data_IF_135372261004
#
_entry.id   IF_135372261004
#
_cell.length_a   1.000
_cell.length_b   1.000
_cell.length_c   1.000
_cell.angle_alpha   90.00
_cell.angle_beta   90.00
_cell.angle_gamma   90.00
#
_symmetry.space_group_name_H-M   'P 1'
#
loop_
_entity.id
_entity.type
_entity.pdbx_description
1 polymer ?
#
# COMPACT_ATOMS: atom_id res chain seq x y z
N UNK A 1 28.71 60.62 14.48
CA UNK A 1 27.44 60.17 13.56
C UNK A 1 27.70 58.61 12.52
N UNK A 2 29.20 58.10 12.11
CA UNK A 2 29.14 57.47 11.43
C UNK A 2 28.86 55.88 11.58
N UNK A 3 29.08 55.51 13.47
CA UNK A 3 28.94 54.65 13.95
C UNK A 3 27.42 53.97 14.28
N UNK A 4 26.33 54.68 13.94
CA UNK A 4 25.08 54.08 14.50
C UNK A 4 25.02 53.56 12.54
N UNK A 5 25.37 54.02 11.62
CA UNK A 5 24.49 53.27 10.42
C UNK A 5 25.01 52.14 10.40
N UNK A 6 26.22 51.56 10.53
CA UNK A 6 27.00 50.34 10.63
C UNK A 6 26.33 49.16 11.47
N UNK A 7 25.70 49.66 12.65
CA UNK A 7 25.01 48.68 13.53
C UNK A 7 23.74 48.16 13.01
N UNK A 8 23.08 49.21 12.44
CA UNK A 8 21.80 48.76 11.77
C UNK A 8 21.91 47.94 10.67
N UNK A 9 22.94 47.91 9.92
CA UNK A 9 22.95 47.08 8.83
C UNK A 9 23.50 45.78 9.04
N UNK A 10 24.24 45.51 10.40
CA UNK A 10 24.64 44.06 10.75
C UNK A 10 22.88 43.11 11.51
N UNK A 11 22.29 44.27 11.77
CA UNK A 11 20.83 43.41 12.28
C UNK A 11 19.90 43.36 11.82
N UNK A 12 19.77 44.04 10.51
CA UNK A 12 18.81 43.29 9.45
C UNK A 12 19.21 41.71 8.84
N UNK A 13 20.58 41.66 8.67
CA UNK A 13 21.00 40.44 8.20
C UNK A 13 21.11 39.03 8.76
N UNK A 14 20.58 39.21 10.20
CA UNK A 14 20.33 37.95 10.98
C UNK A 14 18.70 37.48 10.54
N UNK A 15 17.95 38.13 10.14
CA UNK A 15 16.64 38.20 10.59
C UNK A 15 15.79 36.93 9.27
N UNK A 16 17.18 36.51 8.16
CA UNK A 16 17.27 35.97 7.09
C UNK A 16 16.76 34.43 7.32
N UNK A 17 17.33 34.47 8.16
CA UNK A 17 18.33 33.00 8.36
C UNK A 17 17.48 31.61 9.25
N UNK A 18 15.84 31.61 8.51
CA UNK A 18 15.07 30.30 9.11
C UNK A 18 13.97 30.23 8.46
N UNK A 19 14.15 30.52 6.95
CA UNK A 19 12.84 29.31 6.41
C UNK A 19 13.52 27.89 6.33
N UNK A 20 13.00 27.37 7.33
CA UNK A 20 12.89 25.70 7.10
C UNK A 20 12.69 25.04 5.83
N UNK A 21 13.45 25.06 5.30
CA UNK A 21 12.95 24.12 4.28
C UNK A 21 12.52 22.74 4.55
N UNK A 22 11.12 22.81 5.30
CA UNK A 22 10.44 21.29 5.09
C UNK A 22 10.11 20.76 3.95
N UNK A 23 11.62 20.17 4.10
CA UNK A 23 11.73 19.25 2.99
C UNK A 23 10.22 18.40 2.88
N UNK A 24 8.87 18.45 2.28
CA UNK A 24 7.82 17.27 2.14
C UNK A 24 8.37 16.53 1.45
N UNK A 25 8.98 15.57 2.40
CA UNK A 25 9.09 14.77 1.40
C UNK A 25 7.93 14.03 0.63
N UNK A 26 7.45 14.19 -0.72
CA UNK A 26 6.15 14.17 -1.55
C UNK A 26 6.24 12.62 -0.93
N UNK A 27 5.49 12.13 -0.42
CA UNK A 27 4.63 10.87 -0.75
C UNK A 27 4.33 10.43 -1.93
N UNK A 28 5.43 9.85 -2.78
CA UNK A 28 5.66 9.42 -4.62
C UNK A 28 4.55 8.00 -4.44
N UNK A 29 3.59 8.45 -4.68
CA UNK A 29 2.37 7.51 -4.42
C UNK A 29 3.46 5.88 -5.12
N UNK A 30 3.39 5.21 -4.20
CA UNK A 30 4.19 3.71 -4.68
C UNK A 30 3.24 2.99 -5.73
N UNK A 31 3.68 2.26 -6.46
CA UNK A 31 3.41 0.86 -7.05
C UNK A 31 4.12 -0.61 -6.62
N UNK A 32 3.74 -1.17 -5.80
CA UNK A 32 4.53 -1.98 -5.43
C UNK A 32 3.76 -3.33 -6.15
N UNK A 33 5.02 -4.94 -6.33
CA UNK A 33 4.25 -5.66 -6.90
C UNK A 33 5.25 -7.21 -6.05
N UNK A 34 4.56 -8.40 -6.45
CA UNK A 34 5.09 -9.35 -5.86
C UNK A 34 4.74 -10.06 -6.03
N UNK A 35 5.47 -11.89 -6.86
CA UNK A 35 5.02 -12.78 -7.25
C UNK A 35 5.04 -13.58 -5.98
N UNK A 36 3.74 -14.64 -6.04
CA UNK A 36 3.36 -15.93 -4.86
C UNK A 36 3.34 -16.99 -6.03
N UNK A 37 3.13 -18.21 -5.23
CA UNK A 37 3.03 -19.49 -5.71
C UNK A 37 2.43 -20.32 -4.54
N UNK A 38 1.06 -20.41 -5.10
CA UNK A 38 -0.11 -21.30 -4.41
C UNK A 38 0.22 -22.48 -4.33
N UNK A 39 0.24 -23.52 -3.54
CA UNK A 39 0.33 -25.07 -4.03
C UNK A 39 -0.42 -25.93 -3.66
N UNK A 40 -2.21 -25.03 -3.12
CA UNK A 40 -3.08 -25.70 -3.30
C UNK A 40 -4.30 -24.20 -3.41
N UNK A 41 -5.29 -24.37 -3.65
CA UNK A 41 -6.25 -23.56 -3.99
C UNK A 41 -6.50 -22.72 -2.58
N UNK A 42 -6.93 -21.37 -2.98
CA UNK A 42 -7.42 -20.39 -1.76
C UNK A 42 -8.36 -19.46 -1.90
N UNK A 43 -8.90 -18.72 -1.34
CA UNK A 43 -9.92 -18.00 -1.22
C UNK A 43 -9.29 -16.41 -1.32
N UNK A 44 -9.37 -15.75 -1.72
CA UNK A 44 -8.84 -14.33 -2.11
C UNK A 44 -10.24 -13.28 -2.43
N UNK A 45 -10.13 -12.61 -1.18
CA UNK A 45 -11.65 -11.88 -1.77
C UNK A 45 -13.12 -12.26 -2.09
N UNK A 46 -13.17 -13.58 -1.65
CA UNK A 46 -14.87 -14.23 -2.03
C UNK A 46 -14.45 -15.03 -3.53
N UNK A 47 -12.83 -14.62 -4.28
CA UNK A 47 -12.91 -15.31 -4.99
C UNK A 47 -11.58 -16.65 -5.22
N UNK A 48 -11.92 -17.94 -5.64
CA UNK A 48 -11.12 -18.83 -5.43
C UNK A 48 -10.07 -18.86 -6.86
N UNK A 49 -8.55 -18.83 -6.05
CA UNK A 49 -7.39 -19.46 -7.14
C UNK A 49 -7.12 -20.18 -6.68
N UNK A 50 -7.08 -20.87 -7.90
CA UNK A 50 -6.45 -22.09 -8.00
C UNK A 50 -4.90 -22.20 -7.76
N UNK A 51 -4.48 -23.47 -7.65
CA UNK A 51 -3.30 -23.46 -7.39
C UNK A 51 -2.04 -22.81 -8.66
N UNK A 52 -1.28 -22.19 -8.51
CA UNK A 52 -0.35 -21.57 -9.04
C UNK A 52 0.06 -20.28 -9.39
N UNK A 53 0.60 -19.99 -9.86
CA UNK A 53 1.81 -18.69 -9.88
C UNK A 53 0.59 -17.41 -9.78
N UNK A 54 0.71 -16.22 -9.42
CA UNK A 54 0.06 -14.96 -9.33
C UNK A 54 0.95 -13.67 -8.68
N UNK A 55 0.60 -12.66 -9.60
CA UNK A 55 0.82 -11.40 -9.09
C UNK A 55 0.33 -10.88 -8.73
N UNK A 56 0.41 -10.29 -7.43
CA UNK A 56 -0.18 -9.30 -6.55
C UNK A 56 0.66 -7.97 -6.98
N UNK A 57 -0.21 -6.51 -7.49
CA UNK A 57 0.31 -5.22 -7.85
C UNK A 57 -1.14 -4.34 -6.49
N UNK A 58 0.20 -3.88 -5.93
CA UNK A 58 -0.44 -2.53 -5.25
C UNK A 58 -0.65 -1.27 -6.15
N UNK A 59 -1.66 -0.10 -5.91
CA UNK A 59 -0.95 1.16 -6.42
C UNK A 59 -1.60 2.11 -4.51
N UNK A 60 -0.87 2.80 -4.83
CA UNK A 60 -1.13 3.59 -3.31
C UNK A 60 -2.01 4.94 -3.93
N UNK A 61 -1.43 5.42 -4.92
CA UNK A 61 -2.36 6.34 -5.72
C UNK A 61 -4.21 5.93 -5.81
N UNK A 62 -4.30 5.12 -5.97
CA UNK A 62 -5.47 4.30 -6.11
C UNK A 62 -6.01 4.28 -4.89
N UNK A 63 -5.56 3.97 -3.91
CA UNK A 63 -6.16 3.81 -1.98
C UNK A 63 -5.97 4.83 -2.08
N UNK A 64 -5.35 5.97 -2.20
CA UNK A 64 -5.85 7.10 -1.51
C UNK A 64 -7.01 7.78 -2.18
N UNK A 65 -7.55 7.64 -3.54
CA UNK A 65 -8.65 8.11 -4.03
C UNK A 65 -9.76 7.43 -3.66
N UNK A 66 -9.67 5.96 -2.92
CA UNK A 66 -10.90 4.90 -2.18
C UNK A 66 -11.12 4.70 -3.71
N UNK A 67 -10.58 4.00 -4.48
CA UNK A 67 -10.59 2.76 -5.73
C UNK A 67 -10.09 1.59 -5.39
N UNK A 68 -10.16 0.77 -6.03
CA UNK A 68 -9.93 -0.80 -5.86
C UNK A 68 -8.04 -0.57 -6.35
N UNK A 69 -7.13 -0.46 -5.34
CA UNK A 69 -5.64 -0.71 -5.23
C UNK A 69 -4.64 -2.12 -5.09
N UNK A 70 -5.73 -2.83 -5.14
CA UNK A 70 -4.85 -4.17 -5.07
C UNK A 70 -5.63 -5.02 -6.63
N UNK A 71 -4.56 -5.18 -7.20
CA UNK A 71 -4.63 -6.00 -8.74
C UNK A 71 -4.01 -7.31 -8.57
N UNK A 72 -4.73 -8.84 -8.67
CA UNK A 72 -4.55 -9.78 -8.75
C UNK A 72 -4.34 -11.05 -10.08
N UNK A 73 -3.19 -10.61 -10.95
CA UNK A 73 -3.13 -11.45 -11.91
C UNK A 73 -2.45 -12.81 -11.85
N UNK A 74 -3.30 -14.05 -12.91
CA UNK A 74 -2.66 -15.20 -12.56
C UNK A 74 -1.28 -15.02 -13.68
N UNK A 75 -0.39 -15.72 -13.05
CA UNK A 75 1.27 -15.66 -13.59
C UNK A 75 1.82 -14.36 -13.21
N UNK A 76 3.16 -14.02 -13.76
CA UNK A 76 3.51 -13.12 -13.06
C UNK A 76 3.90 -11.69 -13.86
N UNK A 77 2.63 -10.87 -14.86
CA UNK A 77 2.72 -10.24 -15.19
C UNK A 77 1.31 -9.33 -15.66
N UNK A 78 1.34 -8.26 -15.46
CA UNK A 78 0.27 -7.79 -15.37
C UNK A 78 -1.02 -7.67 -16.69
N UNK A 79 -1.31 -8.54 -16.95
CA UNK A 79 -1.85 -8.65 -18.52
C UNK A 79 -3.42 -8.60 -18.01
N UNK A 80 -4.31 -7.66 -18.93
CA UNK A 80 -5.57 -7.01 -18.25
C UNK A 80 -6.58 -8.71 -18.48
N UNK A 81 -6.04 -8.96 -19.58
CA UNK A 81 -7.24 -10.66 -19.94
C UNK A 81 -6.72 -11.60 -18.29
N UNK A 82 -5.72 -11.22 -17.68
CA UNK A 82 -5.17 -12.18 -16.85
C UNK A 82 -5.46 -11.68 -15.27
N UNK A 83 -6.01 -10.70 -14.93
CA UNK A 83 -6.86 -10.26 -13.96
C UNK A 83 -8.05 -11.07 -13.06
N UNK A 84 -7.76 -11.39 -12.21
CA UNK A 84 -8.31 -12.64 -11.35
C UNK A 84 -9.64 -11.79 -10.73
N UNK A 85 -9.16 -10.92 -9.43
CA UNK A 85 -9.52 -9.94 -8.86
C UNK A 85 -9.28 -8.62 -8.72
N UNK A 86 -9.78 -7.63 -8.16
CA UNK A 86 -9.20 -6.39 -7.72
C UNK A 86 -10.09 -5.97 -6.33
N UNK A 87 -9.30 -5.55 -5.86
CA UNK A 87 -10.15 -4.90 -4.79
C UNK A 87 -9.53 -3.31 -3.66
N UNK A 88 -10.19 -2.91 -3.18
CA UNK A 88 -9.42 -1.83 -1.80
C UNK A 88 -9.02 -2.72 -0.45
N UNK A 89 -7.86 -2.23 -0.35
CA UNK A 89 -7.44 -2.81 0.81
C UNK A 89 -7.39 -2.23 1.96
N UNK A 90 -6.77 -2.43 3.01
CA UNK A 90 -7.31 -1.48 4.75
C UNK A 90 -5.92 -1.72 5.13
N UNK A 91 -5.13 -0.96 4.93
CA UNK A 91 -3.61 -0.54 5.45
C UNK A 91 -3.76 -1.21 6.88
N UNK A 92 -2.57 -2.24 7.22
CA UNK A 92 -2.27 -1.82 8.66
C UNK A 92 -1.26 -1.85 9.14
N UNK A 93 -0.78 -1.51 10.08
CA UNK A 93 0.60 -1.26 10.51
C UNK A 93 1.18 -2.62 11.28
N UNK A 94 2.40 -2.82 10.52
CA UNK A 94 2.96 -4.42 11.02
C UNK A 94 4.61 -3.87 11.33
N UNK A 95 5.63 -4.89 11.78
CA UNK A 95 6.92 -4.81 11.78
C UNK A 95 7.19 -4.94 10.33
N UNK A 96 8.49 -4.56 10.32
CA UNK A 96 8.82 -4.23 8.40
C UNK A 96 9.30 -6.10 7.98
N UNK A 97 8.98 -6.35 6.98
CA UNK A 97 8.62 -7.34 6.32
C UNK A 97 10.41 -7.58 5.80
N UNK A 98 10.31 -8.74 5.82
CA UNK A 98 11.89 -9.35 4.77
C UNK A 98 11.92 -9.48 3.67
N UNK A 99 10.38 -9.89 3.08
CA UNK A 99 10.09 -10.63 2.09
C UNK A 99 7.99 -10.41 1.69
N UNK A 100 7.88 -10.86 1.18
CA UNK A 100 6.70 -10.94 0.92
C UNK A 100 5.98 -11.64 1.64
N UNK A 101 5.03 -11.29 2.06
CA UNK A 101 4.47 -12.47 3.48
C UNK A 101 2.86 -12.45 2.87
N UNK A 102 2.36 -13.33 2.76
CA UNK A 102 0.78 -13.86 2.84
C UNK A 102 0.57 -14.22 3.83
N UNK A 103 -0.76 -13.63 4.74
CA UNK A 103 -1.38 -14.27 5.80
C UNK A 103 -2.40 -14.77 5.77
N UNK A 104 -3.07 -16.16 5.67
CA UNK A 104 -4.43 -16.66 6.19
C UNK A 104 -4.64 -17.70 7.11
N UNK A 105 -5.93 -17.64 6.92
CA UNK A 105 -7.08 -18.82 7.85
C UNK A 105 -7.62 -19.63 6.90
N UNK A 106 -7.54 -20.92 7.86
CA UNK A 106 -8.64 -21.41 7.14
C UNK A 106 -9.90 -21.42 7.74
N UNK A 107 -10.73 -21.31 6.91
CA UNK A 107 -12.38 -20.86 7.21
C UNK A 107 -13.71 -22.18 7.75
N UNK A 108 -12.68 -23.64 7.22
CA UNK A 108 -13.39 -24.36 7.11
C UNK A 108 -12.52 -25.70 6.60
N UNK A 109 -12.40 -27.20 7.07
CA UNK A 109 -11.50 -28.05 6.78
C UNK A 109 -11.77 -28.08 5.16
N UNK A 110 -10.04 -28.01 4.81
CA UNK A 110 -9.40 -27.79 3.53
C UNK A 110 -9.85 -26.07 2.50
N UNK A 111 -10.63 -25.39 3.39
CA UNK A 111 -10.40 -23.70 2.87
C UNK A 111 -9.62 -22.79 3.30
N UNK A 112 -8.56 -22.51 3.05
CA UNK A 112 -7.79 -21.73 3.31
C UNK A 112 -8.22 -19.88 2.48
N UNK A 113 -8.24 -19.14 3.45
CA UNK A 113 -8.62 -17.79 3.07
C UNK A 113 -7.50 -16.93 3.76
N UNK A 114 -7.08 -15.91 2.18
CA UNK A 114 -6.05 -14.99 2.34
C UNK A 114 -6.61 -13.90 3.02
N UNK A 115 -6.05 -13.44 4.48
CA UNK A 115 -6.56 -12.17 5.39
C UNK A 115 -5.66 -10.67 5.11
N UNK A 116 -4.69 -11.06 4.61
CA UNK A 116 -3.59 -9.74 4.52
C UNK A 116 -2.47 -10.28 3.99
N UNK A 117 -1.79 -9.23 3.23
CA UNK A 117 -0.48 -9.01 2.26
C UNK A 117 0.46 -8.23 2.81
N UNK A 118 1.53 -8.48 2.47
CA UNK A 118 2.93 -6.96 3.04
C UNK A 118 3.86 -7.49 1.94
N UNK A 119 4.49 -6.44 1.25
CA UNK A 119 5.27 -6.72 0.70
C UNK A 119 6.92 -6.20 1.30
N UNK A 120 7.32 -6.39 0.84
CA UNK A 120 8.79 -6.79 1.03
C UNK A 120 9.97 -5.11 1.54
N UNK A 121 10.39 -5.43 2.32
CA UNK A 121 10.91 -3.53 2.98
C UNK A 121 9.83 -2.43 3.53
N UNK A 122 8.62 -3.20 3.73
CA UNK A 122 7.38 -2.34 4.12
C UNK A 122 6.90 -2.32 5.67
N UNK A 123 6.78 -1.87 6.36
CA UNK A 123 5.78 -1.33 7.65
C UNK A 123 4.34 -1.70 7.60
N UNK A 124 4.10 -1.44 5.93
CA UNK A 124 2.62 -1.68 5.91
C UNK A 124 2.36 -3.07 5.62
N UNK A 125 1.11 -3.56 6.06
CA UNK A 125 0.44 -4.42 5.40
C UNK A 125 -1.31 -4.28 4.64
N UNK A 126 -1.37 -4.77 3.73
CA UNK A 126 -2.95 -4.84 3.68
C UNK A 126 -3.85 -5.66 3.93
N UNK A 127 -4.62 -5.60 4.89
CA UNK A 127 -6.27 -6.33 5.11
C UNK A 127 -6.95 -6.39 3.79
N UNK A 128 -7.44 -7.67 3.50
CA UNK A 128 -8.45 -8.25 2.50
C UNK A 128 -9.75 -7.87 3.34
N UNK A 129 -10.07 -7.11 2.45
CA UNK A 129 -11.67 -7.28 3.05
C UNK A 129 -12.86 -8.09 2.36
N UNK A 130 -13.57 -8.73 3.43
CA UNK A 130 -14.42 -9.97 3.15
C UNK A 130 -15.42 -9.02 2.33
N UNK A 131 -16.06 -9.95 1.11
CA UNK A 131 -17.27 -9.84 0.48
C UNK A 131 -18.34 -9.07 1.07
N UNK A 132 -18.45 -9.33 1.88
CA UNK A 132 -19.78 -8.82 3.03
C UNK A 132 -18.95 -7.83 3.57
N UNK A 133 -18.37 -6.96 3.64
CA UNK A 133 -17.64 -5.80 3.77
C UNK A 133 -17.93 -4.67 2.95
N UNK A 134 -17.97 -4.78 1.78
CA UNK A 134 -18.35 -3.88 0.59
C UNK A 134 -19.71 -3.71 0.41
N UNK A 135 -20.36 -4.44 0.50
CA UNK A 135 -21.60 -4.12 0.53
C UNK A 135 -22.68 -2.85 1.72
N UNK A 136 -22.12 -3.02 3.01
CA UNK A 136 -22.42 -2.06 4.17
C UNK A 136 -22.04 -0.69 3.62
N UNK A 137 -20.84 -0.81 3.25
CA UNK A 137 -20.39 0.79 2.89
C UNK A 137 -20.96 1.64 1.90
N UNK A 138 -21.89 1.32 0.83
CA UNK A 138 -22.41 1.15 -0.26
C UNK A 138 -24.46 2.23 0.03
N UNK A 139 -24.43 2.50 0.90
CA UNK A 139 -25.57 3.41 1.79
C UNK A 139 -25.02 4.07 2.87
N UNK A 140 -24.38 5.06 2.32
CA UNK A 140 -24.32 6.14 2.74
C UNK A 140 -24.45 7.90 1.84
#
# INVERSE_FOLDING_TARGET
>A
MKSVAFFLMVLCALIIGSVSWETRASNLARKQSAVTNFDRAVVLHGVTLQKGEYLFVHDDAAMQRGEACTYVYEGNAPIAKKLVVSFHCVPIERAKAKQFIIRSVETSPGVTELQEFQFAGDTESHAVPTSIDQHLNVKK
#
